data_IF_119171741238
#
_entry.id   IF_119171741238
#
_cell.length_a   1.000
_cell.length_b   1.000
_cell.length_c   1.000
_cell.angle_alpha   90.00
_cell.angle_beta   90.00
_cell.angle_gamma   90.00
#
_symmetry.space_group_name_H-M   'P 1'
#
loop_
_entity.id
_entity.type
_entity.pdbx_description
1 polymer ?
#
# COMPACT_ATOMS: atom_id res chain seq x y z
N UNK A 1 -3.77 5.96 -5.15
CA UNK A 1 -4.90 5.32 -4.80
C UNK A 1 -5.16 6.28 -4.19
N UNK A 2 -4.40 6.85 -2.46
CA UNK A 2 -5.27 7.99 -1.52
C UNK A 2 -5.76 9.43 -2.21
N UNK A 3 -4.82 9.87 -3.12
CA UNK A 3 -4.91 11.30 -4.21
C UNK A 3 -5.97 11.11 -4.80
N UNK A 4 -6.07 9.84 -5.65
CA UNK A 4 -7.57 9.34 -6.38
C UNK A 4 -8.80 9.66 -5.65
N UNK A 5 -8.46 8.88 -4.51
CA UNK A 5 -9.63 8.95 -3.36
C UNK A 5 -10.34 10.11 -3.17
N UNK A 6 -8.90 11.03 -3.00
CA UNK A 6 -9.67 12.55 -2.28
C UNK A 6 -9.99 13.37 -3.59
N UNK A 7 -9.04 13.21 -4.89
CA UNK A 7 -10.12 14.02 -5.88
C UNK A 7 -11.43 13.99 -6.62
N UNK A 8 -11.82 12.24 -6.04
CA UNK A 8 -12.87 11.37 -6.25
C UNK A 8 -13.63 11.84 -5.26
N UNK A 9 -13.77 13.12 -4.15
CA UNK A 9 -14.32 12.70 -2.91
C UNK A 9 -14.63 11.33 -2.09
N UNK A 10 -13.97 10.62 -2.93
CA UNK A 10 -14.33 8.89 -2.01
C UNK A 10 -13.95 8.72 -0.93
N UNK A 11 -14.28 8.21 0.07
CA UNK A 11 -13.77 7.66 1.44
C UNK A 11 -12.82 6.77 1.13
N UNK A 12 -11.48 6.64 1.95
CA UNK A 12 -10.68 5.44 1.46
C UNK A 12 -10.06 4.91 3.15
N UNK A 13 -10.77 3.53 3.33
CA UNK A 13 -9.93 2.78 4.56
C UNK A 13 -8.95 1.99 4.23
N UNK A 14 -7.43 2.23 4.58
CA UNK A 14 -6.60 1.92 4.34
C UNK A 14 -5.90 0.64 5.85
N UNK A 15 -5.77 -0.59 4.89
CA UNK A 15 -5.25 -1.91 6.23
C UNK A 15 -3.95 -2.10 5.96
N UNK A 16 -3.01 -1.78 6.63
CA UNK A 16 -1.48 -2.32 6.98
C UNK A 16 -1.70 -3.76 7.22
N UNK A 17 -1.21 -4.82 5.81
CA UNK A 17 -1.04 -6.21 6.10
C UNK A 17 0.32 -6.24 6.88
N UNK A 18 0.12 -7.85 7.56
CA UNK A 18 1.00 -8.14 8.55
C UNK A 18 1.37 -9.65 8.48
N UNK A 19 2.31 -10.30 8.51
CA UNK A 19 2.26 -11.48 8.71
C UNK A 19 1.44 -12.31 10.02
N UNK A 20 0.74 -11.21 10.80
CA UNK A 20 0.14 -11.47 12.01
C UNK A 20 -1.38 -11.11 11.99
N UNK A 21 -2.02 -10.27 10.53
CA UNK A 21 -3.23 -9.85 10.75
C UNK A 21 -3.84 -11.26 10.00
N UNK A 22 -5.06 -11.38 11.09
CA UNK A 22 -6.16 -12.38 10.78
C UNK A 22 -7.73 -11.80 10.73
N UNK A 23 -8.52 -12.63 10.97
CA UNK A 23 -9.96 -12.58 10.60
C UNK A 23 -10.75 -11.51 11.26
N UNK A 24 -10.17 -11.46 12.86
CA UNK A 24 -10.47 -10.33 13.68
C UNK A 24 -10.23 -8.91 13.19
N UNK A 25 -9.17 -8.85 12.94
CA UNK A 25 -8.26 -7.43 12.76
C UNK A 25 -9.24 -7.35 11.20
N UNK A 26 -9.55 -8.24 10.16
CA UNK A 26 -10.26 -7.52 9.06
C UNK A 26 -12.00 -7.67 9.31
N UNK A 27 -12.16 -8.36 9.74
CA UNK A 27 -13.64 -8.74 9.62
C UNK A 27 -14.22 -8.35 11.03
N UNK A 28 -13.56 -8.83 11.94
CA UNK A 28 -13.96 -7.46 12.90
C UNK A 28 -14.08 -9.02 14.59
N UNK A 29 -14.64 -8.79 15.52
CA UNK A 29 -14.37 -10.07 16.71
C UNK A 29 -15.18 -8.90 18.20
N UNK A 30 -15.30 -10.00 18.65
CA UNK A 30 -15.66 -9.67 20.21
C UNK A 30 -14.63 -8.53 21.14
N UNK A 31 -15.24 -7.82 21.36
CA UNK A 31 -14.27 -6.86 22.64
C UNK A 31 -15.42 -6.55 23.87
N UNK A 32 -14.48 -6.61 24.92
CA UNK A 32 -14.91 -6.08 26.18
C UNK A 32 -14.88 -4.92 26.57
N UNK A 33 -15.98 -4.53 26.88
CA UNK A 33 -16.57 -3.26 26.60
C UNK A 33 -17.42 -2.89 27.72
N UNK A 34 -16.79 -2.04 29.07
CA UNK A 34 -17.36 -2.04 30.50
C UNK A 34 -18.12 -2.95 30.94
N UNK A 35 -17.11 -4.31 30.79
CA UNK A 35 -17.99 -5.52 31.19
C UNK A 35 -18.71 -6.02 30.56
N UNK A 36 -19.06 -6.19 29.35
CA UNK A 36 -19.67 -6.32 28.56
C UNK A 36 -19.04 -6.98 26.80
N UNK A 37 -19.44 -8.09 26.62
CA UNK A 37 -19.02 -8.51 25.39
C UNK A 37 -19.54 -7.98 23.98
N UNK A 38 -19.09 -7.33 23.41
CA UNK A 38 -19.83 -6.38 22.20
C UNK A 38 -19.06 -6.84 20.66
N UNK A 39 -19.62 -6.88 19.79
CA UNK A 39 -19.17 -6.98 18.66
C UNK A 39 -18.67 -5.93 18.14
N UNK A 40 -17.74 -5.67 17.76
CA UNK A 40 -16.85 -4.76 16.46
C UNK A 40 -16.57 -5.53 15.21
N UNK A 41 -16.88 -4.33 14.40
CA UNK A 41 -16.49 -4.53 12.82
C UNK A 41 -14.80 -4.06 12.71
N UNK A 42 -14.75 -4.81 12.25
CA UNK A 42 -13.27 -4.88 11.21
C UNK A 42 -12.84 -3.65 9.98
N UNK A 43 -12.23 -3.27 9.43
CA UNK A 43 -12.06 -1.93 8.54
C UNK A 43 -12.72 -2.71 7.39
N UNK A 44 -12.90 -4.41 6.88
CA UNK A 44 -13.28 -4.85 5.91
C UNK A 44 -14.85 -4.42 5.96
N UNK A 45 -15.39 -4.46 7.02
CA UNK A 45 -16.71 -4.43 7.29
C UNK A 45 -17.12 -3.12 7.48
N UNK A 46 -15.94 -2.21 7.76
CA UNK A 46 -17.06 -1.15 7.54
C UNK A 46 -16.63 -0.35 6.08
N UNK A 47 -15.60 -1.06 5.77
CA UNK A 47 -15.43 -0.66 3.86
C UNK A 47 -17.08 -1.09 3.16
N UNK A 48 -17.44 -2.43 3.39
CA UNK A 48 -18.44 -2.64 2.81
C UNK A 48 -19.75 -1.79 2.98
N UNK A 49 -20.14 -1.92 4.36
CA UNK A 49 -21.44 -1.09 5.03
C UNK A 49 -21.18 0.13 4.67
N UNK A 50 -20.36 1.38 4.48
CA UNK A 50 -20.34 2.58 3.97
C UNK A 50 -20.03 2.87 2.58
N UNK A 51 -19.60 1.89 1.65
CA UNK A 51 -19.51 1.42 0.53
C UNK A 51 -18.16 2.31 0.21
N UNK A 52 -16.75 2.56 0.69
CA UNK A 52 -15.84 2.85 0.65
C UNK A 52 -14.94 2.37 0.04
N UNK A 53 -13.97 2.73 -0.75
CA UNK A 53 -12.87 2.19 -1.03
C UNK A 53 -11.65 1.74 0.06
N UNK A 54 -11.67 -0.16 -0.05
CA UNK A 54 -11.11 -0.39 0.70
C UNK A 54 -9.27 -0.82 0.48
N UNK A 55 -8.25 0.07 0.57
CA UNK A 55 -7.29 -0.28 0.23
C UNK A 55 -6.33 -1.56 1.23
N UNK A 56 -5.74 -2.24 0.53
CA UNK A 56 -5.02 -3.25 1.69
C UNK A 56 -3.48 -3.51 0.85
N UNK A 57 -2.52 -2.70 2.07
CA UNK A 57 -1.45 -2.59 1.41
C UNK A 57 -0.46 -3.39 2.30
N UNK A 58 0.67 -4.00 1.05
CA UNK A 58 1.46 -4.74 1.35
C UNK A 58 0.71 -5.91 1.85
N UNK A 59 0.02 -6.27 1.14
CA UNK A 59 -0.75 -7.88 0.76
C UNK A 59 -0.09 -8.97 0.68
N UNK A 60 1.11 -9.17 0.36
CA UNK A 60 1.69 -10.12 -0.09
C UNK A 60 2.51 -10.40 1.59
N UNK A 61 2.67 -9.74 2.80
CA UNK A 61 3.08 -10.43 3.97
C UNK A 61 1.70 -11.39 4.54
N UNK A 62 0.58 -11.27 4.09
CA UNK A 62 -0.29 -11.60 4.51
C UNK A 62 -0.21 -13.29 4.43
N UNK A 63 -0.72 -13.83 5.87
CA UNK A 63 -0.55 -15.32 5.89
C UNK A 63 -2.12 -15.90 5.33
N UNK A 64 -2.20 -17.25 5.45
CA UNK A 64 -3.49 -17.66 4.19
C UNK A 64 -4.98 -17.37 5.62
N UNK A 65 -4.40 -16.80 6.18
CA UNK A 65 -5.68 -16.09 7.12
C UNK A 65 -6.76 -15.15 6.32
N UNK A 66 -5.77 -14.85 5.45
CA UNK A 66 -6.16 -13.51 4.38
C UNK A 66 -7.49 -14.35 3.42
N UNK A 67 -7.73 -14.91 3.16
CA UNK A 67 -8.69 -16.46 2.38
C UNK A 67 -9.68 -15.84 3.03
N UNK A 68 -10.50 -15.33 4.55
CA UNK A 68 -11.92 -14.77 5.08
C UNK A 68 -11.84 -13.64 4.04
N UNK A 69 -11.05 -13.07 2.90
CA UNK A 69 -11.55 -12.19 2.34
C UNK A 69 -12.48 -12.30 0.46
N UNK A 70 -12.25 -13.98 0.24
CA UNK A 70 -12.29 -14.16 -1.46
C UNK A 70 -13.69 -13.81 -1.25
N UNK A 71 -14.90 -14.06 -0.43
CA UNK A 71 -15.94 -13.79 -1.10
C UNK A 71 -16.72 -12.31 -1.27
N UNK A 72 -15.63 -11.43 -0.50
CA UNK A 72 -15.77 -10.01 -0.41
C UNK A 72 -14.74 -9.70 -2.14
N UNK A 73 -13.84 -9.96 -2.22
CA UNK A 73 -13.21 -10.15 -3.81
C UNK A 73 -13.68 -10.43 -4.89
N UNK A 74 -14.80 -11.03 -4.77
CA UNK A 74 -15.80 -11.77 -5.91
C UNK A 74 -17.11 -10.83 -5.93
N UNK A 75 -16.93 -9.88 -5.08
CA UNK A 75 -17.92 -8.73 -5.23
C UNK A 75 -19.56 -9.24 -4.67
N UNK A 76 -19.40 -10.14 -3.38
CA UNK A 76 -20.03 -11.05 -2.41
C UNK A 76 -20.32 -10.63 -1.37
N UNK A 77 -21.46 -10.49 -0.37
CA UNK A 77 -21.13 -10.21 0.89
C UNK A 77 -20.49 -11.02 2.08
N UNK A 78 -20.25 -11.01 3.02
CA UNK A 78 -19.88 -11.91 3.98
C UNK A 78 -20.88 -12.50 4.95
N UNK A 79 -20.72 -13.66 5.19
CA UNK A 79 -21.54 -13.98 6.68
C UNK A 79 -20.90 -14.10 7.80
N UNK A 80 -21.17 -13.13 8.71
CA UNK A 80 -20.80 -12.89 9.89
C UNK A 80 -21.16 -14.06 10.98
N UNK A 81 -20.25 -15.11 10.70
CA UNK A 81 -20.85 -16.61 11.62
C UNK A 81 -20.88 -16.12 13.02
N UNK A 82 -20.28 -15.31 14.07
CA UNK A 82 -20.32 -15.00 15.00
C UNK A 82 -21.50 -14.30 15.59
N UNK A 83 -21.98 -13.58 14.93
CA UNK A 83 -23.42 -12.99 14.86
C UNK A 83 -24.34 -13.03 14.49
N UNK A 84 -24.30 -14.07 13.34
CA UNK A 84 -25.32 -14.35 12.62
C UNK A 84 -26.06 -13.47 11.58
N UNK A 85 -25.13 -12.58 10.91
CA UNK A 85 -25.55 -11.48 10.10
C UNK A 85 -24.72 -11.25 9.14
N UNK A 86 -25.51 -11.45 8.15
CA UNK A 86 -24.96 -10.88 6.06
C UNK A 86 -25.01 -9.80 5.79
N UNK A 87 -23.59 -9.13 5.41
CA UNK A 87 -23.09 -8.11 4.85
C UNK A 87 -23.28 -8.10 3.77
N UNK A 88 -23.59 -7.29 3.04
CA UNK A 88 -24.02 -7.00 1.30
C UNK A 88 -22.73 -6.00 0.87
N UNK A 89 -22.31 -6.01 0.54
CA UNK A 89 -21.07 -4.74 0.00
C UNK A 89 -22.32 -3.69 -0.75
N UNK A 90 -21.94 -2.49 -0.13
CA UNK A 90 -22.90 -1.14 -0.57
C UNK A 90 -22.63 -0.65 -1.99
N UNK A 91 -23.58 0.03 -2.85
CA UNK A 91 -22.90 0.94 -4.14
C UNK A 91 -21.59 1.58 -3.46
N UNK A 92 -20.45 1.81 -4.41
CA UNK A 92 -19.25 2.31 -4.61
C UNK A 92 -18.28 1.63 -3.77
N UNK A 93 -18.53 0.68 -2.93
CA UNK A 93 -17.19 -0.12 -2.64
C UNK A 93 -16.43 -1.16 -3.88
N UNK A 94 -15.03 -0.70 -3.28
CA UNK A 94 -14.14 -1.48 -3.87
C UNK A 94 -12.77 -2.05 -3.27
N UNK A 95 -11.85 -2.76 -3.34
CA UNK A 95 -10.84 -3.38 -3.12
C UNK A 95 -9.89 -3.03 -3.86
N UNK A 96 -8.64 -2.26 -3.38
CA UNK A 96 -7.28 -2.16 -3.82
C UNK A 96 -6.31 -2.87 -3.18
N UNK A 97 -5.67 -3.81 -3.47
CA UNK A 97 -4.05 -4.29 -3.13
C UNK A 97 -2.57 -3.98 -3.43
N UNK A 98 -2.01 -3.60 -2.50
CA UNK A 98 -0.63 -3.22 -3.04
C UNK A 98 0.47 -4.60 -2.66
N UNK A 99 1.63 -4.74 -3.24
CA UNK A 99 2.11 -5.89 -3.11
C UNK A 99 3.65 -5.39 -3.79
N UNK A 100 4.68 -5.97 -3.37
CA UNK A 100 5.97 -5.91 -3.80
C UNK A 100 6.43 -6.85 -4.39
N UNK A 101 6.00 -8.19 -3.92
CA UNK A 101 6.70 -9.18 -4.98
C UNK A 101 5.54 -9.71 -5.51
N UNK A 102 4.57 -9.13 -6.11
CA UNK A 102 2.86 -9.20 -7.12
C UNK A 102 2.62 -11.14 -6.46
N UNK A 103 2.75 -11.00 -5.13
CA UNK A 103 2.15 -11.96 -4.62
C UNK A 103 2.81 -14.02 -4.63
N UNK A 104 4.21 -13.15 -5.07
CA UNK A 104 4.98 -14.63 -5.48
C UNK A 104 6.19 -14.91 -4.53
N UNK A 105 6.00 -13.98 -3.92
CA UNK A 105 7.49 -14.31 -2.23
C UNK A 105 8.24 -13.65 -3.24
N UNK A 106 9.82 -13.52 -2.05
CA UNK A 106 11.12 -13.01 -3.37
C UNK A 106 11.89 -13.86 -2.85
N UNK A 107 12.44 -14.61 -4.29
CA UNK A 107 13.06 -15.41 -4.53
C UNK A 107 14.66 -14.65 -4.22
N UNK A 108 14.81 -13.56 -4.04
CA UNK A 108 16.07 -13.17 -4.09
C UNK A 108 16.32 -12.48 -2.80
N UNK A 109 15.28 -12.53 -1.27
CA UNK A 109 15.66 -12.04 -0.35
C UNK A 109 15.24 -10.79 -0.34
N UNK A 110 15.02 -10.57 -1.37
CA UNK A 110 15.11 -8.78 -0.91
C UNK A 110 13.94 -7.85 -0.21
N UNK A 111 12.59 -9.13 0.13
CA UNK A 111 11.33 -8.71 0.37
C UNK A 111 11.50 -9.65 1.76
N UNK A 112 12.35 -9.33 2.89
CA UNK A 112 11.67 -10.45 4.09
C UNK A 112 10.30 -10.49 4.46
N UNK A 113 9.99 -11.63 4.53
CA UNK A 113 8.48 -11.74 5.16
C UNK A 113 7.51 -11.91 4.43
N UNK A 114 8.29 -11.69 2.85
CA UNK A 114 6.73 -11.57 2.06
C UNK A 114 6.13 -13.12 2.07
N UNK A 115 5.08 -13.49 1.95
CA UNK A 115 4.28 -15.26 1.06
C UNK A 115 4.01 -15.24 0.01
N UNK A 116 4.64 -16.47 -0.33
CA UNK A 116 3.75 -16.79 -1.66
C UNK A 116 2.21 -17.52 -1.35
N UNK A 117 1.39 -16.15 -1.78
CA UNK A 117 -0.43 -16.04 -1.96
C UNK A 117 -0.67 -16.63 -3.06
N UNK A 118 -1.81 -17.48 -2.51
CA UNK A 118 -2.69 -18.66 -3.50
C UNK A 118 -3.07 -17.71 -4.71
N UNK A 119 -2.76 -18.48 -5.66
CA UNK A 119 -3.08 -17.99 -6.63
C UNK A 119 -4.37 -17.83 -6.82
N UNK A 120 -5.02 -18.79 -6.53
CA UNK A 120 -6.57 -18.84 -6.54
C UNK A 120 -7.38 -17.18 -6.01
N UNK A 121 -6.29 -16.81 -5.17
CA UNK A 121 -6.72 -15.45 -4.63
C UNK A 121 -6.39 -14.29 -5.14
N UNK A 122 -5.30 -14.71 -5.71
CA UNK A 122 -4.52 -13.69 -6.87
C UNK A 122 -5.52 -13.35 -8.45
N UNK A 123 -6.26 -14.59 -8.48
CA UNK A 123 -7.30 -13.89 -9.64
C UNK A 123 -8.13 -13.86 -9.19
N UNK A 124 -8.49 -13.29 -8.16
CA UNK A 124 -9.93 -12.53 -7.70
C UNK A 124 -9.71 -11.20 -8.37
N UNK A 125 -8.18 -10.50 -8.11
CA UNK A 125 -8.09 -9.29 -8.55
C UNK A 125 -8.08 -9.34 -10.07
N UNK A 126 -9.22 -8.60 -10.74
CA UNK A 126 -9.25 -8.93 -11.90
C UNK A 126 -7.89 -8.11 -12.99
N UNK A 127 -7.02 -7.05 -12.14
CA UNK A 127 -6.82 -5.70 -12.62
C UNK A 127 -5.34 -5.87 -12.10
N UNK A 128 -4.15 -6.22 -12.85
CA UNK A 128 -2.73 -5.77 -12.10
C UNK A 128 -2.27 -4.74 -12.93
N UNK A 129 -1.85 -4.35 -12.07
CA UNK A 129 -0.60 -3.21 -12.74
C UNK A 129 0.64 -3.32 -12.12
N UNK A 130 1.67 -2.99 -12.62
CA UNK A 130 3.02 -2.92 -12.47
C UNK A 130 3.74 -0.99 -12.38
N UNK A 131 3.86 -0.83 -11.06
CA UNK A 131 4.14 0.45 -11.20
C UNK A 131 5.19 0.86 -10.92
N UNK A 132 5.76 0.86 -12.00
CA UNK A 132 7.33 1.84 -12.13
C UNK A 132 7.61 2.86 -11.65
N UNK A 133 9.12 3.49 -11.70
CA UNK A 133 9.96 4.01 -11.31
C UNK A 133 8.93 5.38 -12.52
N UNK A 134 8.59 6.85 -11.78
CA UNK A 134 8.10 7.76 -12.12
C UNK A 134 9.57 8.40 -13.49
N UNK A 135 9.13 8.75 -14.68
CA UNK A 135 10.20 9.06 -15.73
C UNK A 135 11.33 10.64 -15.26
N UNK A 136 12.34 10.39 -15.20
CA UNK A 136 13.13 11.25 -15.01
C UNK A 136 12.57 12.88 -14.85
N UNK A 137 11.90 13.46 -15.65
CA UNK A 137 11.16 14.51 -16.21
C UNK A 137 10.40 14.29 -14.83
N UNK A 138 9.52 13.48 -14.55
CA UNK A 138 8.11 14.00 -13.37
C UNK A 138 9.32 13.46 -12.14
N UNK A 139 10.30 12.80 -12.21
CA UNK A 139 10.90 12.60 -10.59
C UNK A 139 11.67 14.04 -10.28
N UNK A 140 12.13 14.72 -10.99
CA UNK A 140 12.69 16.13 -10.89
C UNK A 140 11.27 16.88 -10.88
N UNK A 141 10.64 17.06 -11.39
CA UNK A 141 9.11 17.68 -10.29
C UNK A 141 8.91 17.40 -9.04
N UNK A 142 9.10 16.08 -8.99
CA UNK A 142 8.18 15.69 -7.75
C UNK A 142 9.20 16.50 -6.12
N UNK A 143 10.86 15.98 -6.60
CA UNK A 143 11.90 16.64 -5.96
C UNK A 143 11.65 18.26 -6.55
N UNK A 144 11.59 19.06 -7.10
CA UNK A 144 11.39 20.27 -6.61
C UNK A 144 10.35 20.66 -6.23
N UNK A 145 9.06 20.15 -6.21
CA UNK A 145 7.72 20.37 -5.48
C UNK A 145 8.15 20.09 -4.02
N UNK A 146 8.91 19.27 -3.32
CA UNK A 146 9.44 19.09 -2.07
C UNK A 146 10.05 19.81 -1.59
N UNK A 147 11.02 20.48 -2.49
CA UNK A 147 12.17 21.42 -2.40
C UNK A 147 12.15 22.68 -2.04
N UNK A 148 10.42 23.41 -2.40
CA UNK A 148 9.84 24.46 -2.80
C UNK A 148 9.10 24.21 -0.98
N UNK A 149 8.74 23.15 -0.96
CA UNK A 149 7.83 23.01 0.11
C UNK A 149 8.78 23.38 1.35
N UNK A 150 10.13 22.97 1.29
CA UNK A 150 10.77 23.10 2.41
C UNK A 150 12.41 24.11 2.31
N UNK A 151 11.15 25.15 0.94
CA UNK A 151 11.91 26.79 1.15
C UNK A 151 13.55 26.88 0.72
N UNK A 152 14.44 25.46 0.11
CA UNK A 152 15.32 25.05 -0.38
C UNK A 152 15.45 25.21 -2.02
N UNK A 153 15.93 26.34 -2.81
CA UNK A 153 16.16 26.84 -4.13
C UNK A 153 17.54 25.48 -4.18
N UNK A 154 16.86 24.31 -4.87
CA UNK A 154 18.15 23.41 -5.61
C UNK A 154 18.39 22.85 -6.80
N UNK A 155 17.73 23.74 -7.94
CA UNK A 155 16.97 22.63 -8.83
C UNK A 155 18.15 22.04 -9.48
N UNK A 156 19.21 22.25 -9.61
CA UNK A 156 20.10 21.31 -10.71
C UNK A 156 20.55 20.38 -9.37
N UNK A 157 20.69 20.39 -8.05
CA UNK A 157 20.81 19.44 -7.26
C UNK A 157 19.61 18.48 -7.49
N UNK A 158 18.38 18.58 -7.70
CA UNK A 158 17.12 17.77 -7.64
C UNK A 158 17.41 17.12 -9.02
N UNK A 159 17.79 17.61 -10.05
CA UNK A 159 18.68 16.82 -11.57
C UNK A 159 19.71 16.00 -11.71
N UNK A 160 20.73 16.23 -10.67
CA UNK A 160 21.66 15.60 -10.40
C UNK A 160 21.44 14.29 -9.71
N UNK A 161 20.50 14.61 -8.55
CA UNK A 161 19.91 13.42 -7.74
C UNK A 161 19.09 12.41 -8.74
N UNK A 162 18.38 12.84 -9.73
CA UNK A 162 17.60 11.59 -10.41
C UNK A 162 18.55 11.23 -11.67
N UNK A 163 19.20 11.85 -12.10
CA UNK A 163 20.70 11.34 -13.04
C UNK A 163 21.28 10.38 -12.59
N UNK A 164 21.52 10.28 -11.26
CA UNK A 164 22.48 9.93 -10.29
C UNK A 164 21.46 8.46 -9.85
N UNK A 165 20.28 8.24 -9.55
CA UNK A 165 19.24 7.16 -9.40
C UNK A 165 18.89 6.94 -10.86
N UNK A 166 19.07 7.41 -11.82
CA UNK A 166 18.82 6.34 -13.16
C UNK A 166 19.99 5.74 -13.65
N UNK A 167 21.09 6.42 -13.24
CA UNK A 167 22.16 5.59 -13.51
C UNK A 167 22.32 4.12 -12.31
N UNK A 168 22.05 4.33 -10.88
CA UNK A 168 21.84 3.11 -10.03
C UNK A 168 20.94 1.79 -10.40
N UNK A 169 19.64 2.77 -10.78
CA UNK A 169 18.73 1.56 -10.85
C UNK A 169 18.99 0.80 -12.80
N UNK A 170 19.70 0.71 -13.44
CA UNK A 170 19.86 0.88 -14.64
C UNK A 170 21.13 -0.43 -14.15
N UNK A 171 22.48 0.25 -13.50
CA UNK A 171 23.10 -0.92 -13.45
C UNK A 171 22.80 -2.30 -11.93
N UNK A 172 22.08 -1.76 -11.51
CA UNK A 172 20.79 -2.82 -10.61
C UNK A 172 20.25 -3.58 -10.95
N UNK A 173 19.43 -3.32 -12.11
CA UNK A 173 18.64 -4.10 -13.59
C UNK A 173 19.28 -4.79 -14.32
N UNK A 174 20.75 -4.61 -14.05
CA UNK A 174 22.13 -5.24 -14.85
C UNK A 174 22.57 -6.35 -13.96
N UNK A 175 22.54 -6.39 -12.64
CA UNK A 175 22.83 -6.91 -11.51
C UNK A 175 24.47 -6.48 -11.37
N UNK A 176 24.58 -5.22 -11.61
CA UNK A 176 25.93 -4.64 -11.49
C UNK A 176 25.80 -4.20 -9.08
N UNK A 177 25.06 -4.24 -9.15
CA UNK A 177 25.32 -3.78 -7.74
C UNK A 177 24.16 -4.50 -7.15
N UNK A 178 23.71 -4.58 -5.83
CA UNK A 178 22.86 -4.95 -5.35
C UNK A 178 21.68 -4.16 -4.64
N UNK A 179 22.02 -2.92 -4.31
CA UNK A 179 21.06 -1.66 -3.58
C UNK A 179 20.79 -1.05 -5.13
N UNK A 180 19.13 -0.65 -4.45
CA UNK A 180 18.02 0.18 -5.62
C UNK A 180 17.52 1.14 -4.91
N UNK A 181 17.77 2.58 -5.51
CA UNK A 181 17.73 3.95 -5.06
C UNK A 181 16.01 4.04 -5.40
N UNK A 182 14.81 4.36 -4.38
CA UNK A 182 13.66 4.58 -4.63
C UNK A 182 13.60 5.94 -4.75
N UNK A 183 12.34 6.54 -5.33
CA UNK A 183 12.13 8.16 -5.36
C UNK A 183 11.85 8.38 -3.84
N UNK A 184 11.56 7.64 -3.12
CA UNK A 184 11.35 8.02 -1.52
C UNK A 184 12.75 8.53 -0.81
N UNK A 185 13.19 7.51 -1.17
CA UNK A 185 15.38 7.66 -1.35
C UNK A 185 15.54 9.07 -1.35
N UNK A 186 15.09 9.60 -2.49
CA UNK A 186 15.83 10.85 -3.10
C UNK A 186 14.47 11.98 -2.58
N UNK A 187 13.54 12.14 -2.10
CA UNK A 187 12.76 13.00 -1.19
C UNK A 187 13.41 12.91 0.08
N UNK A 188 13.90 11.66 0.48
CA UNK A 188 14.19 11.81 2.05
C UNK A 188 15.85 12.73 1.65
N UNK A 189 16.90 12.66 0.73
CA UNK A 189 17.68 12.88 0.48
C UNK A 189 17.47 14.40 0.44
N UNK A 190 16.56 15.19 -0.16
CA UNK A 190 16.09 16.58 -0.20
C UNK A 190 15.59 17.20 1.02
N UNK A 191 15.10 16.09 1.94
CA UNK A 191 14.92 17.01 3.57
C UNK A 191 16.05 16.76 4.38
N UNK A 192 16.99 15.65 4.01
CA UNK A 192 18.13 15.80 4.74
C UNK A 192 18.95 17.43 4.47
N UNK A 193 19.28 17.33 3.05
CA UNK A 193 20.10 18.89 2.26
C UNK A 193 18.97 20.54 2.82
N UNK A 194 17.94 20.02 3.17
CA UNK A 194 17.36 20.98 3.62
C UNK A 194 17.57 21.81 4.97
N UNK A 195 18.00 20.17 5.94
CA UNK A 195 18.32 20.75 7.06
C UNK A 195 19.92 21.09 7.59
N UNK A 196 20.80 20.80 6.93
CA UNK A 196 21.79 21.48 6.51
C UNK A 196 22.58 22.63 6.00
N UNK A 197 21.56 22.81 5.00
CA UNK A 197 21.96 23.62 4.20
C UNK A 197 21.29 25.22 4.85
N UNK A 198 20.19 25.10 5.62
CA UNK A 198 19.49 26.43 6.25
C UNK A 198 20.60 27.24 7.30
N UNK A 199 21.12 26.34 7.59
CA UNK A 199 22.53 27.12 8.55
C UNK A 199 23.13 28.29 8.05
N UNK A 200 23.00 28.60 7.12
CA UNK A 200 23.57 30.22 6.46
C UNK A 200 23.12 31.23 6.70
#
# INVERSE_FOLDING_TARGET
>A
IEQACAALGRELIRVNITIETDEDDLIGGFRLVNGETVWHNGPVIEALQRGAVLLLDEIDLASNKILCLQSILEGKGVFLKKIGKFIAPKDGFQIFATANTKGKGSEDGRFIGTNVLNEAFLERFPVTFEQAYPTPANEIKILQSVSRELKVVAPDFCKRLVDWADIIRKTFYDGGIEEIISTRRLVHIIRAYSIWNNKA
#
